data_IF_497306436130
#
_entry.id   IF_497306436130
#
_cell.length_a   1.000
_cell.length_b   1.000
_cell.length_c   1.000
_cell.angle_alpha   90.00
_cell.angle_beta   90.00
_cell.angle_gamma   90.00
#
_symmetry.space_group_name_H-M   'P 1'
#
loop_
_entity.id
_entity.type
_entity.pdbx_description
1 polymer ?
#
# COMPACT_ATOMS: atom_id res chain seq x y z
N UNK A 1 32.64 31.74 -4.18
CA UNK A 1 32.24 31.17 -2.38
C UNK A 1 30.91 31.18 -2.04
N UNK A 2 29.59 32.07 -2.35
CA UNK A 2 28.57 32.15 -2.01
C UNK A 2 27.87 30.68 -2.76
N UNK A 3 28.19 30.84 -4.40
CA UNK A 3 27.40 29.89 -5.59
C UNK A 3 27.81 28.44 -5.22
N UNK A 4 29.16 27.77 -4.48
CA UNK A 4 29.30 26.94 -3.91
C UNK A 4 28.58 26.00 -3.26
N UNK A 5 28.43 27.03 -1.77
CA UNK A 5 27.47 26.55 -0.62
C UNK A 5 26.22 26.53 -0.99
N UNK A 6 25.62 27.69 -2.31
CA UNK A 6 24.04 27.42 -2.26
C UNK A 6 23.62 25.39 -3.47
N UNK A 7 24.96 25.12 -4.27
CA UNK A 7 24.92 23.84 -4.92
C UNK A 7 25.04 22.99 -3.63
N UNK A 8 25.99 23.14 -2.80
CA UNK A 8 26.23 22.05 -1.59
C UNK A 8 25.20 21.54 -0.98
N UNK A 9 24.21 22.74 -0.68
CA UNK A 9 23.21 23.04 -0.08
C UNK A 9 22.19 22.23 -0.90
N UNK A 10 21.78 22.37 -2.31
CA UNK A 10 20.69 21.89 -2.91
C UNK A 10 20.73 20.40 -3.33
N UNK A 11 22.57 19.89 -3.26
CA UNK A 11 22.73 18.39 -3.49
C UNK A 11 22.30 17.55 -2.10
N UNK A 12 22.31 18.13 -1.19
CA UNK A 12 22.30 17.79 0.10
C UNK A 12 20.62 17.55 0.49
N UNK A 13 19.76 18.31 0.27
CA UNK A 13 18.47 17.97 0.11
C UNK A 13 17.67 17.26 -0.80
N UNK A 14 18.21 16.67 -2.08
CA UNK A 14 17.82 15.98 -3.00
C UNK A 14 18.58 14.43 -2.92
N UNK A 15 19.67 14.58 -1.77
CA UNK A 15 19.88 13.27 -1.46
C UNK A 15 19.01 12.81 -0.19
N UNK A 16 18.72 13.78 0.78
CA UNK A 16 17.26 13.00 1.58
C UNK A 16 16.10 12.60 1.08
N UNK A 17 15.68 13.93 -0.33
CA UNK A 17 14.78 13.08 -0.74
C UNK A 17 14.63 11.23 -1.15
N UNK A 18 16.20 11.41 -2.03
CA UNK A 18 16.23 9.82 -2.48
C UNK A 18 16.23 8.70 -1.91
N UNK A 19 16.22 8.85 -0.41
CA UNK A 19 16.00 8.10 0.87
C UNK A 19 14.57 8.02 1.48
N UNK A 20 13.39 7.83 0.81
CA UNK A 20 12.33 7.75 1.44
C UNK A 20 11.50 6.48 0.83
N UNK A 21 12.00 4.88 1.24
CA UNK A 21 11.73 4.14 1.37
C UNK A 21 10.39 3.66 2.29
N UNK A 22 10.45 4.93 3.34
CA UNK A 22 9.42 4.30 4.38
C UNK A 22 8.14 5.02 4.06
N UNK A 23 8.23 5.82 2.62
CA UNK A 23 6.63 6.35 2.70
C UNK A 23 5.83 5.64 1.53
N UNK A 24 6.37 4.89 0.51
CA UNK A 24 6.03 3.45 -0.38
C UNK A 24 5.20 2.41 1.00
N UNK A 25 6.47 2.23 1.58
CA UNK A 25 6.30 1.20 2.70
C UNK A 25 4.92 1.20 3.40
N UNK A 26 4.35 2.60 4.20
CA UNK A 26 3.62 2.98 4.63
C UNK A 26 1.63 2.93 4.01
N UNK A 27 2.16 3.40 2.60
CA UNK A 27 0.95 3.57 1.96
C UNK A 27 0.54 1.87 1.71
N UNK A 28 1.27 1.22 1.29
CA UNK A 28 1.50 -0.21 0.91
C UNK A 28 0.90 -1.14 2.23
N UNK A 29 1.30 -0.85 3.10
CA UNK A 29 0.78 -1.36 4.52
C UNK A 29 -0.72 -0.96 4.75
N UNK A 30 -1.38 0.05 5.19
CA UNK A 30 -2.36 0.67 4.78
C UNK A 30 -3.41 0.14 3.55
N UNK A 31 -2.93 -0.21 2.68
CA UNK A 31 -3.63 -0.74 1.07
C UNK A 31 -3.77 -2.20 1.42
N UNK A 32 -3.02 -2.64 1.85
CA UNK A 32 -3.18 -4.00 2.19
C UNK A 32 -3.75 -4.82 3.34
N UNK A 33 -4.00 -3.75 4.90
CA UNK A 33 -4.75 -3.78 5.41
C UNK A 33 -5.88 -3.95 5.19
N UNK A 34 -6.91 -2.70 4.46
CA UNK A 34 -8.11 -2.69 3.54
C UNK A 34 -8.25 -3.84 2.90
N UNK A 35 -7.12 -4.03 2.08
CA UNK A 35 -7.60 -5.78 0.91
C UNK A 35 -7.51 -6.88 1.33
N UNK A 36 -7.25 -7.22 3.26
CA UNK A 36 -7.12 -8.18 4.05
C UNK A 36 -8.13 -8.07 4.71
N UNK A 37 -9.06 -7.00 5.19
CA UNK A 37 -9.96 -6.56 5.69
C UNK A 37 -11.24 -7.50 5.19
N UNK A 38 -11.19 -6.79 3.69
CA UNK A 38 -12.34 -7.22 2.71
C UNK A 38 -12.45 -8.60 2.02
N UNK A 39 -11.40 -9.28 2.58
CA UNK A 39 -11.09 -10.10 1.98
C UNK A 39 -10.46 -11.68 2.81
N UNK A 40 -10.88 -11.36 4.47
CA UNK A 40 -10.72 -12.34 5.33
C UNK A 40 -11.98 -13.19 5.30
N UNK A 41 -12.84 -12.50 5.11
CA UNK A 41 -14.29 -13.52 4.59
C UNK A 41 -14.21 -14.13 3.00
N UNK A 42 -14.37 -15.46 3.87
CA UNK A 42 -14.47 -16.39 2.95
C UNK A 42 -15.73 -16.09 1.38
N UNK A 43 -16.78 -15.84 1.79
CA UNK A 43 -18.07 -15.52 1.35
C UNK A 43 -17.52 -14.14 0.45
N UNK A 44 -16.88 -13.12 0.69
CA UNK A 44 -16.68 -12.46 0.29
C UNK A 44 -15.52 -12.03 -0.95
N UNK A 45 -14.85 -13.05 -1.14
CA UNK A 45 -13.89 -13.84 -1.80
C UNK A 45 -13.95 -13.66 -3.38
N UNK A 46 -15.17 -13.32 -3.95
CA UNK A 46 -15.46 -13.54 -5.27
C UNK A 46 -15.04 -12.80 -6.11
N UNK A 47 -13.67 -12.79 -7.16
CA UNK A 47 -12.27 -12.13 -7.78
C UNK A 47 -13.20 -10.27 -8.12
N UNK A 48 -14.77 -10.05 -8.57
CA UNK A 48 -14.49 -8.89 -8.90
C UNK A 48 -15.41 -8.36 -7.91
N UNK A 49 -16.06 -9.30 -6.89
CA UNK A 49 -16.71 -8.55 -5.64
C UNK A 49 -15.57 -8.00 -4.66
N UNK A 50 -14.61 -8.68 -4.29
CA UNK A 50 -13.60 -8.19 -4.14
C UNK A 50 -12.67 -7.09 -4.04
N UNK A 51 -12.99 -7.10 -5.63
CA UNK A 51 -12.38 -5.82 -6.15
C UNK A 51 -12.86 -4.44 -5.71
N UNK A 52 -14.33 -4.75 -6.23
CA UNK A 52 -15.28 -3.76 -6.14
C UNK A 52 -15.47 -3.22 -4.34
N UNK A 53 -15.48 -4.16 -3.49
CA UNK A 53 -15.13 -3.82 -2.23
C UNK A 53 -14.25 -2.69 -1.30
N UNK A 54 -12.60 -3.49 -2.06
CA UNK A 54 -11.84 -2.78 -1.89
C UNK A 54 -12.06 -1.38 -2.44
N UNK A 55 -11.91 -1.72 -3.32
CA UNK A 55 -11.91 0.13 -4.50
C UNK A 55 -12.51 1.07 -3.65
N UNK A 56 -13.94 0.63 -2.81
CA UNK A 56 -14.95 1.24 -2.12
C UNK A 56 -14.62 1.73 -0.79
N UNK A 57 -13.91 0.85 0.08
CA UNK A 57 -13.13 1.15 1.40
C UNK A 57 -12.42 1.97 0.95
N UNK A 58 -11.52 1.56 -0.20
CA UNK A 58 -9.90 2.18 -0.44
C UNK A 58 -10.41 3.95 -1.16
N UNK A 59 -11.44 4.39 -1.56
CA UNK A 59 -11.88 5.52 -1.91
C UNK A 59 -13.05 5.81 -0.35
N UNK A 60 -13.29 5.04 0.51
CA UNK A 60 -13.45 5.85 1.29
C UNK A 60 -12.38 6.57 2.82
N UNK A 61 -11.66 5.65 2.97
CA UNK A 61 -10.73 5.72 4.07
C UNK A 61 -9.31 6.92 3.53
N UNK A 62 -9.47 6.76 2.02
CA UNK A 62 -8.06 7.41 1.28
C UNK A 62 -8.22 8.54 0.62
N UNK A 63 -10.18 9.00 0.28
CA UNK A 63 -10.60 9.59 -0.51
C UNK A 63 -10.55 11.67 -1.01
N UNK A 64 -9.96 11.79 0.58
CA UNK A 64 -9.29 12.73 0.98
C UNK A 64 -7.81 13.26 0.33
N UNK A 65 -7.31 12.23 0.10
CA UNK A 65 -6.33 12.47 -0.64
C UNK A 65 -5.80 12.06 -2.44
N UNK A 66 -5.66 13.72 -2.60
CA UNK A 66 -4.73 13.82 -4.25
C UNK A 66 -4.44 12.18 -4.68
N UNK A 67 -5.26 11.21 -5.83
CA UNK A 67 -4.58 10.52 -6.60
C UNK A 67 -5.27 9.46 -5.93
N UNK A 68 -5.25 9.25 -4.62
CA UNK A 68 -5.90 7.78 -3.48
C UNK A 68 -6.88 6.96 -4.69
N UNK A 69 -7.44 7.19 -5.51
CA UNK A 69 -8.54 6.24 -6.41
C UNK A 69 -7.94 5.88 -7.22
N UNK A 70 -6.77 5.89 -7.93
CA UNK A 70 -5.63 6.07 -8.68
C UNK A 70 -4.89 4.68 -8.21
N UNK A 71 -4.40 5.15 -6.94
CA UNK A 71 -3.44 4.51 -6.35
C UNK A 71 -4.18 3.07 -5.43
N UNK A 72 -5.59 2.99 -5.38
CA UNK A 72 -6.38 2.23 -5.00
C UNK A 72 -6.33 0.99 -6.50
N UNK A 73 -7.26 1.37 -7.41
CA UNK A 73 -7.22 0.49 -8.65
C UNK A 73 -5.70 -0.20 -8.82
N UNK A 74 -4.70 0.61 -8.42
CA UNK A 74 -3.47 -0.10 -9.13
C UNK A 74 -3.19 -1.12 -8.08
N UNK A 75 -3.21 -0.66 -6.99
CA UNK A 75 -3.26 -1.34 -5.79
C UNK A 75 -3.63 -2.91 -5.92
N UNK A 76 -5.12 -2.84 -5.80
CA UNK A 76 -6.54 -4.02 -6.00
C UNK A 76 -5.33 -4.78 -7.70
N UNK A 77 -5.72 -4.06 -8.54
CA UNK A 77 -5.29 -4.82 -9.63
C UNK A 77 -3.59 -5.86 -9.72
N UNK A 78 -2.66 -5.37 -9.12
CA UNK A 78 -1.47 -6.07 -8.79
C UNK A 78 -1.33 -7.03 -7.16
N UNK A 79 -1.93 -6.59 -6.36
CA UNK A 79 -1.57 -7.30 -4.93
C UNK A 79 -2.92 -8.14 -4.76
N UNK A 80 -4.23 -7.59 -4.70
CA UNK A 80 -5.18 -8.56 -4.33
C UNK A 80 -5.44 -9.84 -4.35
N UNK A 81 -4.81 -10.59 -5.78
CA UNK A 81 -4.69 -12.21 -5.92
C UNK A 81 -3.86 -12.42 -4.84
N UNK A 82 -2.95 -11.34 -4.26
CA UNK A 82 -1.53 -12.32 -3.20
C UNK A 82 -1.91 -12.41 -2.24
N UNK A 83 -2.98 -11.52 -1.36
CA UNK A 83 -3.25 -11.21 -0.30
C UNK A 83 -4.57 -12.41 0.08
N UNK A 84 -5.34 -12.65 -1.37
CA UNK A 84 -6.55 -13.69 -1.11
C UNK A 84 -6.20 -15.03 -1.22
N UNK A 85 -5.07 -15.20 -1.83
CA UNK A 85 -4.32 -16.10 -1.96
C UNK A 85 -3.40 -17.01 -0.14
N UNK A 86 -2.73 -15.95 0.21
CA UNK A 86 -2.34 -16.07 1.51
C UNK A 86 -3.15 -16.14 2.08
N UNK A 87 -4.68 -15.92 1.94
CA UNK A 87 -5.89 -16.23 3.15
C UNK A 87 -6.31 -17.17 2.67
N UNK A 88 -6.01 -17.55 1.44
CA UNK A 88 -6.81 -19.15 1.36
C UNK A 88 -5.53 -20.07 1.89
N UNK A 89 -4.40 -19.99 1.77
CA UNK A 89 -3.22 -21.22 2.47
C UNK A 89 -3.20 -21.05 3.99
N UNK A 90 -4.47 -19.85 4.30
CA UNK A 90 -4.51 -20.51 6.10
C UNK A 90 -3.43 -19.51 6.50
N UNK A 91 -2.86 -18.42 5.94
CA UNK A 91 -2.54 -17.39 6.43
C UNK A 91 -3.04 -16.40 7.41
N UNK A 92 -2.78 -16.31 8.80
CA UNK A 92 -4.09 -15.30 9.50
C UNK A 92 -3.79 -13.70 9.18
N UNK A 93 -5.36 -13.14 8.78
CA UNK A 93 -5.26 -12.36 8.25
C UNK A 93 -4.03 -11.12 8.71
N UNK A 94 -3.82 -10.67 10.12
CA UNK A 94 -3.29 -10.33 10.81
C UNK A 94 -1.27 -10.17 10.41
N UNK A 95 -1.30 -11.63 9.63
CA UNK A 95 -0.15 -11.71 9.27
C UNK A 95 0.02 -11.53 7.73
N UNK A 96 -0.81 -11.47 6.98
CA UNK A 96 -0.76 -11.43 5.29
C UNK A 96 0.28 -10.60 4.95
N UNK A 97 -0.23 -9.17 5.42
CA UNK A 97 0.74 -7.99 5.13
C UNK A 97 2.26 -7.93 5.34
N UNK A 98 2.20 -8.85 6.38
CA UNK A 98 3.97 -8.67 7.00
C UNK A 98 4.02 -9.72 5.77
N UNK A 99 4.01 -10.77 5.82
CA UNK A 99 4.35 -12.18 4.92
C UNK A 99 4.56 -11.53 3.76
N UNK A 100 3.78 -10.77 2.83
CA UNK A 100 4.11 -10.12 1.81
C UNK A 100 4.84 -9.14 1.70
N UNK A 101 5.47 -8.42 2.66
CA UNK A 101 5.82 -7.63 2.73
C UNK A 101 5.98 -6.15 2.44
N UNK A 102 4.26 -5.93 2.28
CA UNK A 102 3.72 -4.42 2.29
C UNK A 102 3.77 -3.97 3.95
N UNK A 103 3.77 -4.16 4.96
CA UNK A 103 4.27 -3.88 6.17
C UNK A 103 5.36 -4.13 6.86
N UNK A 104 6.32 -3.55 7.22
CA UNK A 104 7.37 -3.90 8.05
C UNK A 104 7.49 -4.86 9.31
N UNK A 105 8.61 -5.33 9.10
CA UNK A 105 8.82 -6.53 10.36
C UNK A 105 8.77 -5.58 11.69
N UNK A 106 7.88 -6.18 12.55
CA UNK A 106 8.14 -5.83 13.81
C UNK A 106 9.08 -6.26 14.68
#
# INVERSE_FOLDING_TARGET
MKTLFCLLALVAVAASFAALPQQDSAMNCLLCEVAVRVAENPADREAHTVEDKFNAECKKEFGAIPFAEKECEKYGDAKLDAIINELEGGTAPEDVCRKLKECPEN
#
